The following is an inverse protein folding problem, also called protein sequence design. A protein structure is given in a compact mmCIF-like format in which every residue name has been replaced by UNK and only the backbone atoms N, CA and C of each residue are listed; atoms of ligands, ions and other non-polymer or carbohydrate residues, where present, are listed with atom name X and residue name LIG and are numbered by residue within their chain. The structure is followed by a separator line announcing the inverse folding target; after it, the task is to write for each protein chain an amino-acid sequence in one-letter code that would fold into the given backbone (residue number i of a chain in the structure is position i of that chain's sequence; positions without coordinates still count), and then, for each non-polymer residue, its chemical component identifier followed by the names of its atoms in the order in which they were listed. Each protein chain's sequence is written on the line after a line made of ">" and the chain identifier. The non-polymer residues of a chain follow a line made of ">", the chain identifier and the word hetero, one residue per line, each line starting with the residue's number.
data_IF_646484771072
#
_entry.id   IF_646484771072
#
_cell.length_a   1.000
_cell.length_b   1.000
_cell.length_c   1.000
_cell.angle_alpha   90.00
_cell.angle_beta   90.00
_cell.angle_gamma   90.00
#
_symmetry.space_group_name_H-M   'P 1'
#
loop_
_entity.id
_entity.type
_entity.pdbx_description
1 polymer ?
#
# COMPACT_ATOMS: atom_id res chain seq x y z
N UNK A 1 0.56 -58.05 -9.66
CA UNK A 1 -0.20 -57.22 -8.96
C UNK A 1 0.05 -55.59 -7.92
N UNK A 2 -0.65 -54.75 -8.08
CA UNK A 2 -0.10 -53.62 -8.63
C UNK A 2 0.27 -52.26 -8.30
N UNK A 3 0.80 -51.66 -9.29
CA UNK A 3 0.53 -50.01 -8.52
C UNK A 3 1.35 -49.08 -7.68
N UNK A 4 2.22 -48.22 -7.91
CA UNK A 4 2.60 -47.16 -7.15
C UNK A 4 3.35 -46.00 -8.10
N UNK A 5 2.31 -45.52 -9.38
CA UNK A 5 2.60 -44.50 -9.93
C UNK A 5 2.56 -42.71 -9.13
N UNK A 6 3.47 -42.38 -8.53
CA UNK A 6 3.65 -40.68 -8.38
C UNK A 6 4.12 -39.66 -9.34
N UNK A 7 2.93 -39.45 -9.92
CA UNK A 7 3.19 -38.35 -11.15
C UNK A 7 2.84 -37.53 -9.64
N UNK A 8 4.33 -36.80 -9.51
CA UNK A 8 4.99 -35.40 -8.95
C UNK A 8 4.47 -34.33 -10.17
N UNK A 9 2.84 -33.84 -9.91
CA UNK A 9 2.57 -32.77 -10.58
C UNK A 9 3.54 -31.18 -9.66
N UNK A 10 4.06 -31.06 -10.49
CA UNK A 10 5.10 -29.10 -10.08
C UNK A 10 3.63 -28.85 -10.63
N UNK A 11 3.26 -27.94 -9.84
CA UNK A 11 1.83 -27.28 -9.87
C UNK A 11 3.02 -25.98 -10.09
N UNK A 12 2.84 -24.68 -11.14
CA UNK A 12 3.86 -23.69 -11.03
C UNK A 12 3.08 -23.16 -10.06
N UNK A 13 3.11 -22.78 -8.68
CA UNK A 13 2.26 -22.04 -8.04
C UNK A 13 2.76 -20.43 -8.78
N UNK A 14 2.00 -20.16 -9.81
CA UNK A 14 1.49 -18.35 -9.96
C UNK A 14 1.08 -17.87 -8.37
N UNK A 15 2.65 -17.44 -8.12
CA UNK A 15 2.14 -16.40 -7.22
C UNK A 15 1.15 -14.98 -7.90
N UNK A 16 -0.19 -15.10 -7.53
CA UNK A 16 -1.17 -14.10 -7.87
C UNK A 16 -0.76 -13.46 -6.81
N UNK A 17 -0.22 -11.98 -7.03
CA UNK A 17 0.11 -11.00 -6.08
C UNK A 17 -1.09 -10.00 -6.23
N UNK A 18 -2.09 -10.50 -5.27
CA UNK A 18 -3.32 -9.69 -5.01
C UNK A 18 -2.84 -8.79 -4.52
N UNK A 19 -2.31 -7.34 -5.29
CA UNK A 19 -2.28 -6.03 -4.82
C UNK A 19 -3.84 -5.49 -4.08
N UNK A 20 -3.49 -6.10 -2.63
CA UNK A 20 -4.31 -5.52 -2.06
C UNK A 20 -3.58 -3.96 -1.24
N UNK A 21 -4.72 -3.16 -0.52
CA UNK A 21 -4.33 -2.10 -0.16
C UNK A 21 -3.64 -2.22 1.30
N UNK A 22 -2.34 -1.56 1.13
CA UNK A 22 -1.20 -1.92 2.20
C UNK A 22 -1.43 -0.67 3.05
N UNK A 23 -1.79 -1.01 4.54
CA UNK A 23 -1.74 0.22 5.46
C UNK A 23 -0.60 0.67 6.22
N UNK A 24 -0.48 2.22 5.57
CA UNK A 24 0.71 2.70 6.31
C UNK A 24 0.88 2.78 8.09
N UNK A 25 2.13 2.60 8.50
CA UNK A 25 2.26 2.50 10.25
C UNK A 25 2.48 4.25 10.04
N UNK A 26 1.54 4.18 11.35
CA UNK A 26 1.30 5.76 11.71
C UNK A 26 2.87 6.15 12.49
N UNK A 27 3.74 5.66 12.77
CA UNK A 27 4.83 6.17 13.19
C UNK A 27 6.49 5.82 12.15
N UNK A 28 6.84 6.70 11.04
CA UNK A 28 7.86 6.37 10.51
C UNK A 28 9.47 7.21 11.19
N UNK A 29 9.36 5.97 11.46
CA UNK A 29 11.03 6.55 12.45
C UNK A 29 12.51 5.89 12.01
N UNK A 30 12.22 5.06 10.68
CA UNK A 30 13.21 4.82 9.86
C UNK A 30 13.09 5.09 8.13
N UNK A 31 14.01 4.48 7.12
CA UNK A 31 13.64 4.35 5.83
C UNK A 31 12.60 3.54 5.76
N UNK A 32 11.60 4.21 4.95
CA UNK A 32 10.46 3.37 4.76
C UNK A 32 10.08 3.54 2.88
N UNK A 33 9.51 3.00 2.55
CA UNK A 33 9.46 3.06 0.59
C UNK A 33 8.23 2.25 0.38
N UNK A 34 7.28 3.41 0.17
CA UNK A 34 6.26 3.11 -0.52
C UNK A 34 6.47 1.95 -2.19
N UNK A 35 5.96 1.42 -2.27
CA UNK A 35 6.47 0.56 -3.42
C UNK A 35 4.85 0.35 -4.13
N UNK A 36 5.61 0.60 -5.22
CA UNK A 36 4.16 -0.19 -6.80
C UNK A 36 3.52 -1.56 -6.24
N UNK A 37 4.54 -2.61 -5.92
CA UNK A 37 3.97 -3.83 -5.64
C UNK A 37 2.76 -4.03 -4.15
N UNK A 38 3.03 -2.73 -3.31
CA UNK A 38 1.98 -2.26 -2.33
C UNK A 38 1.48 -1.61 -2.54
N UNK A 39 0.89 -1.31 -3.30
CA UNK A 39 0.00 -0.15 -3.93
C UNK A 39 -1.34 -0.43 -4.22
N UNK A 40 -2.15 -0.09 -3.83
CA UNK A 40 -2.38 1.02 -3.25
C UNK A 40 -2.01 1.13 -1.70
N UNK A 41 -1.19 2.31 -0.98
CA UNK A 41 -0.76 2.51 0.14
C UNK A 41 -2.18 3.07 0.85
N UNK A 42 -2.75 2.69 1.92
CA UNK A 42 -3.93 3.11 2.87
C UNK A 42 -3.57 4.02 3.98
N UNK A 43 -3.85 5.43 4.27
CA UNK A 43 -3.17 6.46 5.11
C UNK A 43 -4.86 6.47 6.09
N UNK A 44 -4.77 5.84 6.92
CA UNK A 44 -6.24 5.51 8.03
C UNK A 44 -6.64 6.39 8.89
N UNK A 45 -5.42 7.31 9.22
CA UNK A 45 -5.06 7.95 10.54
C UNK A 45 -3.77 9.38 10.12
N UNK A 46 -3.35 9.76 11.24
CA UNK A 46 -2.44 11.03 10.92
C UNK A 46 -0.73 10.05 11.00
N UNK A 47 -0.44 10.03 9.91
CA UNK A 47 1.09 9.56 9.49
C UNK A 47 2.34 10.59 10.40
N UNK A 48 3.21 10.26 10.96
CA UNK A 48 4.15 10.57 11.29
C UNK A 48 5.87 10.11 10.73
N UNK A 49 6.32 11.18 10.27
CA UNK A 49 7.20 10.92 9.38
C UNK A 49 8.59 11.59 10.67
N UNK A 50 8.88 10.91 11.16
CA UNK A 50 10.05 11.57 12.14
C UNK A 50 11.17 12.18 12.05
N UNK A 51 11.74 12.96 12.43
CA UNK A 51 13.00 13.69 12.55
C UNK A 51 13.77 12.93 11.99
N UNK A 52 14.14 11.37 12.49
CA UNK A 52 15.12 10.48 11.47
C UNK A 52 14.59 9.51 10.97
N UNK A 53 13.42 9.74 10.58
CA UNK A 53 12.76 9.31 9.32
C UNK A 53 12.78 9.25 8.03
N UNK A 54 12.46 8.63 7.10
CA UNK A 54 12.55 9.02 5.47
C UNK A 54 11.23 7.96 5.02
N UNK A 55 10.25 8.55 4.46
CA UNK A 55 9.69 8.19 3.59
C UNK A 55 9.70 8.28 1.58
N UNK A 56 10.49 7.22 1.11
CA UNK A 56 10.06 7.37 -0.09
C UNK A 56 9.05 7.07 -0.42
N UNK A 57 8.58 7.53 -1.88
CA UNK A 57 7.46 7.02 -2.52
C UNK A 57 7.51 6.68 -3.90
N UNK A 58 7.69 5.55 -4.45
CA UNK A 58 8.18 4.89 -5.80
C UNK A 58 6.90 5.55 -6.54
N UNK A 59 7.69 6.30 -8.08
CA UNK A 59 6.86 6.92 -8.98
C UNK A 59 5.40 5.60 -9.46
N UNK A 60 4.33 5.93 -9.88
CA UNK A 60 3.25 4.67 -9.93
C UNK A 60 2.87 4.48 -8.99
N UNK A 61 2.98 4.91 -7.23
CA UNK A 61 2.28 4.81 -6.52
C UNK A 61 1.25 5.65 -6.25
N UNK A 62 -0.23 4.71 -6.20
CA UNK A 62 -1.35 5.14 -5.41
C UNK A 62 -1.49 5.78 -3.76
N UNK A 63 -1.39 6.41 -3.37
CA UNK A 63 -1.82 6.33 -1.46
C UNK A 63 -3.26 7.19 -1.36
N UNK A 64 -3.85 6.17 -0.60
CA UNK A 64 -5.32 6.65 -0.36
C UNK A 64 -5.39 7.06 1.31
N UNK A 65 -6.22 8.09 1.09
CA UNK A 65 -6.11 9.03 2.79
C UNK A 65 -7.53 8.78 3.30
N UNK A 66 -7.99 8.24 4.72
CA UNK A 66 -9.08 8.24 5.36
C UNK A 66 -9.50 9.63 5.29
N UNK A 67 -10.66 9.87 5.53
CA UNK A 67 -11.59 10.82 5.61
C UNK A 67 -10.79 11.31 7.65
N UNK A 68 -9.77 12.90 7.43
CA UNK A 68 -9.59 13.19 8.87
C UNK A 68 -8.30 12.67 8.61
N UNK A 69 -7.61 11.58 7.57
CA UNK A 69 -6.20 11.23 8.03
C UNK A 69 -5.39 12.14 7.44
N UNK A 70 -4.02 12.48 8.15
CA UNK A 70 -3.25 13.52 7.99
C UNK A 70 -1.56 12.93 7.62
N UNK A 71 -0.72 13.64 6.82
CA UNK A 71 0.72 13.27 6.83
C UNK A 71 1.55 14.46 7.25
N UNK A 72 1.94 14.09 8.38
CA UNK A 72 3.02 15.31 9.03
C UNK A 72 3.77 14.69 8.85
N UNK A 73 5.35 15.52 8.31
CA UNK A 73 6.47 15.07 7.98
C UNK A 73 7.46 16.14 8.64
N UNK A 74 8.11 15.73 9.59
CA UNK A 74 9.39 16.26 10.47
C UNK A 74 10.50 16.01 9.25
N UNK A 75 10.51 14.42 9.20
CA UNK A 75 12.13 13.89 8.54
C UNK A 75 11.70 14.29 7.01
N UNK A 76 12.90 13.26 6.86
CA UNK A 76 12.38 13.32 5.10
C UNK A 76 11.35 12.86 4.58
N UNK A 77 10.90 13.35 3.17
CA UNK A 77 9.75 12.81 2.17
C UNK A 77 10.34 12.90 0.90
N UNK A 78 10.19 11.75 0.07
CA UNK A 78 10.80 11.67 -1.61
C UNK A 78 9.41 11.25 -2.02
N UNK A 79 9.01 11.78 -3.26
CA UNK A 79 8.02 11.80 -3.77
C UNK A 79 8.28 12.01 -5.44
N UNK A 80 9.07 11.54 -5.76
CA UNK A 80 9.56 11.79 -7.38
C UNK A 80 8.85 10.94 -8.10
N UNK A 81 7.83 11.47 -9.04
CA UNK A 81 7.15 10.46 -10.27
C UNK A 81 7.38 10.78 -11.52
N UNK A 82 7.78 10.32 -12.52
CA UNK A 82 8.24 10.16 -13.55
C UNK A 82 6.35 11.12 -14.33
N UNK A 83 7.19 11.57 -15.60
CA UNK A 83 5.83 11.83 -16.98
C UNK A 83 5.11 11.11 -17.12
N UNK A 84 5.69 9.58 -17.33
CA UNK A 84 4.65 8.34 -17.68
C UNK A 84 3.92 7.66 -15.82
N UNK A 85 4.69 7.79 -14.80
CA UNK A 85 3.92 7.23 -13.54
C UNK A 85 3.98 8.46 -12.94
N UNK A 86 3.01 8.73 -12.76
CA UNK A 86 2.39 10.00 -11.79
C UNK A 86 2.58 9.21 -9.83
N UNK A 87 3.08 9.78 -9.17
CA UNK A 87 1.93 9.28 -7.62
C UNK A 87 0.95 9.49 -7.67
N UNK A 88 0.10 9.35 -7.01
CA UNK A 88 -1.19 9.43 -7.20
C UNK A 88 -1.77 9.78 -5.19
N UNK A 89 -2.26 10.70 -4.73
CA UNK A 89 -2.69 11.45 -3.46
C UNK A 89 -4.22 11.50 -3.51
N UNK A 90 -4.73 10.27 -3.22
CA UNK A 90 -6.38 10.64 -3.43
C UNK A 90 -7.14 10.27 -2.30
N UNK A 91 -8.57 9.98 -1.82
CA UNK A 91 -9.21 10.00 -0.85
C UNK A 91 -9.57 8.53 -1.31
N UNK A 92 -10.01 7.95 0.10
CA UNK A 92 -10.03 6.26 0.33
C UNK A 92 -12.09 6.68 0.74
N UNK A 93 -12.36 6.27 -0.63
CA UNK A 93 -13.59 6.41 -1.04
C UNK A 93 -14.44 5.41 0.06
N UNK A 94 -14.96 5.30 1.37
CA UNK A 94 -15.46 4.56 1.82
C UNK A 94 -17.06 4.65 1.72
N UNK A 95 -17.15 3.66 0.98
CA UNK A 95 -18.70 3.33 0.71
C UNK A 95 -19.25 3.03 1.77
N UNK A 96 -19.80 4.09 2.78
CA UNK A 96 -20.87 4.21 3.87
C UNK A 96 -21.73 3.77 3.03
N UNK A 97 -22.68 2.76 3.16
CA UNK A 97 -23.84 2.30 3.10
C UNK A 97 -24.50 3.20 4.07
N UNK A 98 -25.34 4.05 3.82
CA UNK A 98 -25.91 4.47 5.06
C UNK A 98 -26.90 3.78 4.88
N UNK A 99 -27.44 2.65 5.94
CA UNK A 99 -28.76 2.02 6.11
C UNK A 99 -29.47 3.27 6.85
N UNK A 100 -30.29 3.21 5.94
CA UNK A 100 -31.14 4.54 6.24
C UNK A 100 -32.20 3.91 7.30
N UNK A 101 -32.02 3.80 8.39
CA UNK A 101 -32.56 3.49 9.45
C UNK A 101 -34.23 4.93 9.82
N UNK A 102 -34.89 4.72 9.13
CA UNK A 102 -35.77 5.42 9.43
C UNK A 102 -36.66 5.17 10.96
#
# INVERSE_FOLDING_TARGET
>A
MPTGRVIRWLLPLALLSVAAATDLLPNVTGDVTLTTAGSPWVVNETVYVEETGSLTVQPGVTVLMASGASLMVNGLFVAEGTPTQHIKFTLLNTVTNATTGK
#
